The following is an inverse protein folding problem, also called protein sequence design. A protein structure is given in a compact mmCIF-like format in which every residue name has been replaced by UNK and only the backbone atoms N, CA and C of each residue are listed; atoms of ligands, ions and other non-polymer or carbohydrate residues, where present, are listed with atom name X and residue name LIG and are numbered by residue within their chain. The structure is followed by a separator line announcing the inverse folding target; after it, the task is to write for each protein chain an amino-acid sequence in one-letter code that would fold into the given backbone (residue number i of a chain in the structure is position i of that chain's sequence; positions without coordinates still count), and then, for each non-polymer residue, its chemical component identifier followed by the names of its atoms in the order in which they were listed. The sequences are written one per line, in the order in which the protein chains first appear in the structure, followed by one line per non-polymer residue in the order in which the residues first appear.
data_IF_903260731903
#
_entry.id   IF_903260731903
#
_cell.length_a   1.000
_cell.length_b   1.000
_cell.length_c   1.000
_cell.angle_alpha   90.00
_cell.angle_beta   90.00
_cell.angle_gamma   90.00
#
_symmetry.space_group_name_H-M   'P 1'
#
loop_
_entity.id
_entity.type
_entity.pdbx_description
1 polymer ?
#
# COMPACT_ATOMS: atom_id res chain seq x y z
N UNK A 1 11.43 -19.06 0.68
CA UNK A 1 11.78 -17.84 1.04
C UNK A 1 10.97 -16.83 1.67
N UNK A 2 11.05 -16.41 3.23
CA UNK A 2 9.85 -15.03 2.99
C UNK A 2 9.62 -14.13 2.01
N UNK A 3 8.67 -13.41 1.70
CA UNK A 3 8.42 -12.37 0.90
C UNK A 3 9.49 -10.78 1.18
N UNK A 4 9.13 -10.61 2.74
CA UNK A 4 9.57 -9.41 3.24
C UNK A 4 11.26 -10.14 3.21
N UNK A 5 11.98 -11.33 3.71
CA UNK A 5 13.43 -11.46 4.08
C UNK A 5 14.16 -11.18 2.39
N UNK A 6 13.19 -11.44 1.23
CA UNK A 6 13.46 -11.40 0.16
C UNK A 6 13.71 -9.89 -0.47
N UNK A 7 12.83 -8.84 0.03
CA UNK A 7 13.42 -7.36 -0.42
C UNK A 7 14.35 -6.75 0.77
N UNK A 8 14.33 -7.43 1.87
CA UNK A 8 14.67 -6.81 2.52
C UNK A 8 16.84 -6.93 2.27
N UNK A 9 16.94 -8.79 1.83
CA UNK A 9 17.93 -8.96 1.06
C UNK A 9 18.36 -7.72 -0.35
N UNK A 10 17.27 -7.32 -1.28
CA UNK A 10 17.09 -6.64 -2.21
C UNK A 10 17.62 -5.10 -1.78
N UNK A 11 17.42 -4.39 -1.04
CA UNK A 11 17.65 -3.02 -0.20
C UNK A 11 19.10 -3.44 0.04
N UNK A 12 19.70 -4.64 1.10
CA UNK A 12 20.87 -3.89 1.21
C UNK A 12 21.92 -4.11 -0.05
N UNK A 13 21.63 -4.98 -0.60
CA UNK A 13 22.18 -5.18 -2.13
C UNK A 13 22.20 -4.28 -2.57
N UNK A 14 21.25 -3.43 -2.79
CA UNK A 14 21.27 -1.59 -3.86
C UNK A 14 21.56 -0.72 -2.98
N UNK A 15 21.63 -1.24 -1.48
CA UNK A 15 22.41 0.28 -0.70
C UNK A 15 24.09 -0.25 -1.19
N UNK A 16 24.90 -1.72 -0.87
CA UNK A 16 26.34 -1.68 -1.22
C UNK A 16 26.16 -0.95 -2.56
N UNK A 17 25.16 -1.65 -3.94
CA UNK A 17 25.84 -0.70 -4.65
C UNK A 17 25.92 0.53 -4.97
N UNK A 18 24.87 1.20 -4.54
CA UNK A 18 24.47 2.75 -4.70
C UNK A 18 26.12 3.33 -3.91
N UNK A 19 26.53 2.87 -2.68
CA UNK A 19 27.97 3.44 -1.79
C UNK A 19 29.05 3.28 -2.93
N UNK A 20 29.18 1.84 -3.82
CA UNK A 20 30.39 1.34 -4.58
C UNK A 20 30.04 2.41 -6.11
N UNK A 21 28.76 2.54 -6.39
CA UNK A 21 28.73 3.96 -7.87
C UNK A 21 29.27 5.18 -7.18
N UNK A 22 28.97 5.48 -6.05
CA UNK A 22 29.40 6.67 -5.27
C UNK A 22 30.85 6.83 -5.11
N UNK A 23 31.28 5.59 -5.02
CA UNK A 23 33.12 5.76 -4.41
C UNK A 23 33.62 5.84 -5.71
N UNK A 24 33.13 5.49 -6.96
CA UNK A 24 33.89 5.32 -8.36
C UNK A 24 34.28 4.06 -8.93
N UNK A 25 33.76 2.83 -7.53
CA UNK A 25 34.31 1.44 -7.95
C UNK A 25 33.11 1.27 -8.82
N UNK A 26 34.02 0.58 -10.12
CA UNK A 26 32.92 -0.42 -10.73
C UNK A 26 32.71 -1.75 -10.11
N UNK A 27 31.46 -2.56 -9.73
CA UNK A 27 31.51 -3.96 -8.93
C UNK A 27 31.79 -5.09 -10.20
N UNK A 28 32.33 -6.24 -10.08
CA UNK A 28 32.21 -6.54 -10.66
C UNK A 28 30.94 -7.83 -11.79
N UNK A 29 31.99 -8.03 -12.91
CA UNK A 29 31.05 -8.37 -14.40
C UNK A 29 29.89 -9.59 -13.65
N UNK A 30 29.83 -10.28 -12.83
CA UNK A 30 28.99 -11.26 -12.51
C UNK A 30 27.50 -10.82 -12.02
N UNK A 31 27.37 -9.89 -11.22
CA UNK A 31 26.18 -9.23 -10.53
C UNK A 31 25.53 -7.78 -11.10
N UNK A 32 26.82 -7.20 -12.29
CA UNK A 32 26.30 -6.05 -12.94
C UNK A 32 24.73 -6.24 -13.61
N UNK A 33 24.58 -7.16 -14.08
CA UNK A 33 23.45 -7.55 -15.22
C UNK A 33 22.01 -7.14 -15.17
N UNK A 34 21.78 -7.31 -13.94
CA UNK A 34 20.46 -6.89 -12.80
C UNK A 34 20.52 -5.46 -12.34
N UNK A 35 21.57 -5.06 -11.46
CA UNK A 35 21.75 -3.99 -11.32
C UNK A 35 21.76 -2.04 -11.48
N UNK A 36 21.09 -1.31 -11.24
CA UNK A 36 21.51 -0.24 -11.94
C UNK A 36 22.89 0.24 -12.01
N UNK A 37 22.77 0.53 -13.11
CA UNK A 37 23.83 1.17 -13.67
C UNK A 37 24.53 2.60 -13.26
N UNK A 38 23.28 3.63 -12.76
CA UNK A 38 23.51 4.66 -13.00
C UNK A 38 23.37 5.51 -11.29
N UNK A 39 23.56 5.60 -10.70
CA UNK A 39 23.48 6.73 -9.00
C UNK A 39 21.86 6.63 -9.03
N UNK A 40 21.21 7.33 -9.98
CA UNK A 40 20.07 7.81 -9.60
C UNK A 40 18.75 6.66 -10.08
N UNK A 41 19.55 5.80 -10.86
CA UNK A 41 17.80 5.00 -11.20
C UNK A 41 18.58 3.91 -9.89
N UNK A 42 20.07 3.69 -9.62
CA UNK A 42 20.14 2.68 -8.10
C UNK A 42 18.88 3.49 -6.89
N UNK A 43 18.93 4.90 -6.62
CA UNK A 43 18.47 5.67 -5.81
C UNK A 43 16.94 5.24 -6.20
N UNK A 44 16.58 5.29 -7.47
CA UNK A 44 14.77 5.38 -7.82
C UNK A 44 14.66 3.76 -7.30
N UNK A 45 15.16 3.07 -7.73
CA UNK A 45 15.18 1.63 -7.37
C UNK A 45 15.16 0.97 -5.61
N UNK A 46 15.75 1.73 -5.28
CA UNK A 46 16.21 1.17 -3.28
C UNK A 46 14.97 2.00 -2.83
N UNK A 47 14.49 3.15 -3.22
CA UNK A 47 13.48 3.89 -2.63
C UNK A 47 11.75 3.23 -3.44
N UNK A 48 11.54 2.65 -4.47
CA UNK A 48 10.73 2.31 -4.69
C UNK A 48 10.97 0.84 -4.06
N UNK A 49 11.72 0.14 -3.63
CA UNK A 49 11.84 -1.23 -2.84
C UNK A 49 11.72 -1.12 -1.67
N UNK A 50 11.97 0.10 -1.25
CA UNK A 50 11.33 0.48 0.57
C UNK A 50 10.10 0.70 0.63
N UNK A 51 9.50 1.58 -0.19
CA UNK A 51 7.83 1.67 -0.54
C UNK A 51 7.08 0.50 -0.40
N UNK A 52 7.59 -0.65 -1.05
CA UNK A 52 7.00 -1.42 -1.31
C UNK A 52 7.35 -2.63 -0.26
N UNK A 53 8.04 -2.45 0.71
CA UNK A 53 8.54 -3.13 2.11
C UNK A 53 7.52 -2.68 3.08
N UNK A 54 7.63 -1.24 2.95
CA UNK A 54 6.51 -0.49 3.98
C UNK A 54 5.20 -1.46 4.18
N UNK A 55 4.81 -0.60 2.37
CA UNK A 55 3.64 -1.43 2.15
C UNK A 55 2.76 -2.89 2.49
N UNK A 56 3.74 -3.95 2.15
CA UNK A 56 3.71 -5.39 2.80
C UNK A 56 3.41 -5.82 4.18
N UNK A 57 4.48 -5.18 4.82
CA UNK A 57 4.67 -4.61 6.12
C UNK A 57 2.81 -4.56 7.04
N UNK A 58 2.47 -3.11 6.32
CA UNK A 58 1.31 -3.05 6.53
C UNK A 58 0.39 -3.52 6.46
N UNK A 59 0.44 -4.28 5.23
CA UNK A 59 -0.77 -5.58 5.25
C UNK A 59 -0.99 -6.60 5.17
N UNK A 60 0.37 -7.29 6.30
CA UNK A 60 0.48 -8.22 7.09
C UNK A 60 0.13 -7.68 8.52
N UNK A 61 0.22 -6.82 8.90
CA UNK A 61 0.06 -6.06 10.24
C UNK A 61 -1.56 -6.12 10.26
N UNK A 62 -2.03 -5.43 9.55
CA UNK A 62 -3.29 -5.32 9.58
C UNK A 62 -4.26 -6.92 8.98
N UNK A 63 -3.64 -7.68 8.78
CA UNK A 63 -4.03 -8.99 9.00
C UNK A 63 -4.32 -9.52 9.86
N UNK A 64 -3.23 -9.44 10.19
CA UNK A 64 -3.17 -10.28 11.70
C UNK A 64 -4.10 -9.66 12.59
N UNK A 65 -3.81 -7.99 12.86
CA UNK A 65 -4.76 -7.20 13.52
C UNK A 65 -6.62 -7.83 13.31
N UNK A 66 -7.03 -7.62 12.12
CA UNK A 66 -8.37 -8.61 11.99
C UNK A 66 -8.16 -9.80 11.46
N UNK A 67 -7.48 -10.89 12.47
CA UNK A 67 -7.44 -12.21 12.29
C UNK A 67 -8.67 -12.57 12.71
N UNK A 68 -9.10 -12.27 14.07
CA UNK A 68 -10.14 -12.47 15.10
C UNK A 68 -11.68 -12.09 15.06
N UNK A 69 -11.69 -10.38 13.86
CA UNK A 69 -12.28 -10.14 14.02
C UNK A 69 -13.09 -9.56 12.56
N UNK A 70 -14.32 -10.14 12.18
CA UNK A 70 -15.23 -9.94 10.65
C UNK A 70 -15.87 -8.58 10.60
N UNK A 71 -15.08 -7.60 9.71
CA UNK A 71 -15.07 -6.62 9.39
C UNK A 71 -16.39 -6.96 8.22
N UNK A 72 -16.81 -7.56 7.59
CA UNK A 72 -17.61 -7.61 6.64
C UNK A 72 -19.50 -7.46 7.53
N UNK A 73 -19.66 -8.46 8.24
CA UNK A 73 -20.96 -8.03 8.69
C UNK A 73 -21.36 -6.41 9.27
N UNK A 74 -20.59 -6.19 10.42
CA UNK A 74 -20.62 -4.86 11.05
C UNK A 74 -20.64 -3.80 9.76
N UNK A 75 -20.14 -3.55 8.53
CA UNK A 75 -19.96 -2.83 7.31
C UNK A 75 -21.66 -3.16 6.52
N UNK A 76 -22.01 -3.60 6.79
CA UNK A 76 -22.92 -4.29 5.48
C UNK A 76 -24.30 -4.00 6.16
N UNK A 77 -24.37 -4.39 7.50
CA UNK A 77 -25.63 -4.50 8.28
C UNK A 77 -25.78 -3.50 9.44
N UNK A 78 -24.77 -3.08 10.26
CA UNK A 78 -24.73 -2.06 11.07
C UNK A 78 -24.32 -1.00 11.15
N UNK A 79 -23.57 -0.36 10.10
CA UNK A 79 -22.99 1.00 9.89
C UNK A 79 -24.03 1.29 8.84
N UNK A 80 -24.34 2.62 9.12
CA UNK A 80 -24.99 3.52 8.19
C UNK A 80 -24.41 3.91 7.14
N UNK A 81 -24.18 3.96 5.70
CA UNK A 81 -23.34 3.47 4.57
C UNK A 81 -23.26 5.37 4.40
N UNK A 82 -24.10 6.15 4.81
CA UNK A 82 -24.23 7.32 4.20
C UNK A 82 -23.12 8.19 5.18
N UNK A 83 -22.35 7.48 6.62
CA UNK A 83 -20.91 7.76 7.16
C UNK A 83 -20.05 7.79 6.38
N UNK A 84 -19.80 6.59 6.13
CA UNK A 84 -19.43 6.02 5.10
C UNK A 84 -18.87 7.29 3.60
N UNK A 85 -19.92 6.95 3.19
CA UNK A 85 -20.17 8.19 1.42
C UNK A 85 -19.59 9.62 2.02
N UNK A 86 -19.84 10.25 3.45
CA UNK A 86 -19.89 11.50 3.18
C UNK A 86 -18.16 11.66 3.90
N UNK A 87 -17.49 10.41 4.74
CA UNK A 87 -16.17 10.55 4.88
C UNK A 87 -15.50 10.46 3.98
N UNK A 88 -15.48 9.65 2.86
CA UNK A 88 -14.90 9.12 1.56
C UNK A 88 -14.97 10.68 0.33
N UNK A 89 -16.00 11.82 0.65
CA UNK A 89 -16.35 12.88 -0.09
C UNK A 89 -15.46 13.49 0.48
N UNK A 90 -15.27 13.90 2.13
CA UNK A 90 -14.59 14.86 2.36
C UNK A 90 -13.27 14.51 2.47
N UNK A 91 -12.49 13.56 2.47
CA UNK A 91 -10.77 13.04 2.30
C UNK A 91 -11.04 13.37 0.83
N UNK A 92 -11.54 13.39 -0.40
CA UNK A 92 -11.62 12.95 -1.53
C UNK A 92 -11.20 11.74 -1.66
N UNK A 93 -11.94 10.42 -1.07
CA UNK A 93 -11.23 8.99 -1.86
C UNK A 93 -12.44 8.53 -2.14
N UNK A 94 -12.02 7.93 -3.51
CA UNK A 94 -13.14 7.17 -4.57
C UNK A 94 -13.73 5.82 -3.32
N UNK A 95 -14.91 6.33 -3.16
CA UNK A 95 -16.14 4.94 -2.70
C UNK A 95 -15.48 3.38 -2.57
N UNK A 96 -15.37 3.25 -4.04
CA UNK A 96 -14.52 1.94 -4.72
C UNK A 96 -13.76 1.03 -3.60
N UNK A 97 -13.11 1.91 -3.08
CA UNK A 97 -11.81 1.41 -2.50
C UNK A 97 -12.32 1.17 -0.81
N UNK A 98 -13.78 1.33 -0.80
CA UNK A 98 -13.94 0.86 0.60
C UNK A 98 -15.54 -0.08 0.08
N UNK A 99 -16.23 0.51 -0.41
CA UNK A 99 -17.13 -0.53 -0.71
C UNK A 99 -17.32 -0.83 -2.09
N UNK A 100 -17.27 -2.17 -2.27
CA UNK A 100 -16.87 -3.18 -3.33
C UNK A 100 -18.25 -2.74 -4.10
N UNK A 101 -18.47 -3.11 -5.29
CA UNK A 101 -19.48 -2.97 -6.01
C UNK A 101 -20.96 -3.75 -5.54
N UNK A 102 -21.20 -5.17 -4.84
CA UNK A 102 -22.30 -5.48 -4.67
C UNK A 102 -22.55 -4.63 -3.29
N UNK A 103 -21.73 -4.21 -2.16
CA UNK A 103 -22.37 -3.16 -1.43
C UNK A 103 -22.84 -1.84 -1.85
N UNK A 104 -22.22 -1.38 -3.15
CA UNK A 104 -22.92 -0.06 -3.87
C UNK A 104 -24.21 -0.50 -4.62
N UNK A 105 -24.09 -1.69 -4.49
CA UNK A 105 -25.70 -1.52 -5.89
C UNK A 105 -26.58 -2.19 -4.30
N UNK A 106 -26.25 -2.25 -3.20
CA UNK A 106 -27.09 -2.51 -1.97
C UNK A 106 -27.61 -1.28 -1.58
N UNK A 107 -27.08 -0.56 -1.66
CA UNK A 107 -27.14 0.89 -0.92
C UNK A 107 -27.17 2.22 -1.98
N UNK A 108 -27.91 2.11 -3.03
CA UNK A 108 -27.43 3.18 -3.99
C UNK A 108 -28.30 4.56 -3.45
N UNK A 109 -29.25 4.55 -2.52
CA UNK A 109 -29.69 5.55 -1.73
C UNK A 109 -28.91 6.27 -0.84
N UNK A 110 -27.67 5.97 -0.44
CA UNK A 110 -26.86 6.74 0.13
C UNK A 110 -25.61 7.55 -0.74
N UNK A 111 -25.66 7.07 -2.33
CA UNK A 111 -24.21 7.80 -2.83
C UNK A 111 -24.74 9.01 -2.84
N UNK A 112 -26.06 9.59 -2.82
CA UNK A 112 -25.72 11.21 -3.41
C UNK A 112 -25.65 11.97 -2.06
N UNK A 113 -25.34 11.12 -0.41
CA UNK A 113 -25.56 12.18 0.25
C UNK A 113 -24.43 13.12 0.47
N UNK A 114 -24.62 14.41 0.91
CA UNK A 114 -23.09 15.25 0.98
C UNK A 114 -22.35 14.88 2.32
N UNK A 115 -20.71 15.38 1.90
CA UNK A 115 -20.06 15.46 2.63
C UNK A 115 -19.87 15.81 4.32
N UNK A 116 -21.24 16.87 4.60
CA UNK A 116 -21.18 17.12 5.89
C UNK A 116 -22.37 16.56 6.84
N UNK A 117 -22.79 15.12 5.93
CA UNK A 117 -23.70 13.81 6.81
C UNK A 117 -23.34 13.67 8.36
N UNK A 118 -24.31 13.76 9.39
CA UNK A 118 -24.20 13.58 10.21
C UNK A 118 -24.93 12.48 10.99
N UNK A 119 -24.81 11.77 11.45
CA UNK A 119 -25.61 10.58 11.89
C UNK A 119 -25.82 11.08 13.37
N UNK A 120 -27.64 11.26 13.59
CA UNK A 120 -28.01 11.77 15.36
C UNK A 120 -28.37 10.71 15.76
#
# INVERSE_FOLDING_TARGET
EDVRSTMEKNIKILKRHLLALQAGKTSSKAQESKLPKDIVSCKKKLAETKIRLDKHNNAMAMKEENKTVSLGTSKVNYMDPRITVSWCKKVDLSIEKVFPRTVRTKFPWAMHFKSTYRFD
#
